data_IF_556381059896
#
_entry.id   IF_556381059896
#
_cell.length_a   1.000
_cell.length_b   1.000
_cell.length_c   1.000
_cell.angle_alpha   90.00
_cell.angle_beta   90.00
_cell.angle_gamma   90.00
#
_symmetry.space_group_name_H-M   'P 1'
#
loop_
_entity.id
_entity.type
_entity.pdbx_description
1 polymer ?
#
# COMPACT_ATOMS: atom_id res chain seq x y z
N UNK A 1 -11.05 11.80 -26.99
CA UNK A 1 -9.48 12.49 -26.19
C UNK A 1 -9.57 12.05 -24.83
N UNK A 2 -8.26 11.71 -24.45
CA UNK A 2 -8.14 11.74 -22.72
C UNK A 2 -8.36 12.79 -21.88
N UNK A 3 -8.87 13.21 -20.99
CA UNK A 3 -8.84 14.23 -20.26
C UNK A 3 -8.01 14.10 -19.01
N UNK A 4 -6.07 14.25 -19.46
CA UNK A 4 -5.52 14.27 -18.47
C UNK A 4 -5.31 15.06 -17.00
N UNK A 5 -6.09 16.14 -16.63
CA UNK A 5 -6.25 16.91 -15.98
C UNK A 5 -7.67 16.24 -14.77
N UNK A 6 -8.22 15.12 -15.21
CA UNK A 6 -8.86 14.20 -14.42
C UNK A 6 -7.96 13.32 -14.23
N UNK A 7 -7.18 12.92 -14.66
CA UNK A 7 -6.34 11.70 -14.37
C UNK A 7 -5.11 12.13 -12.84
N UNK A 8 -5.00 13.64 -13.23
CA UNK A 8 -4.18 14.18 -12.58
C UNK A 8 -4.63 14.52 -11.41
N UNK A 9 -5.70 15.15 -11.01
CA UNK A 9 -6.29 14.95 -9.92
C UNK A 9 -6.41 14.00 -9.34
N UNK A 10 -7.00 12.45 -9.86
CA UNK A 10 -7.45 11.30 -9.35
C UNK A 10 -6.35 10.53 -8.51
N UNK A 11 -4.83 11.04 -9.27
CA UNK A 11 -3.51 10.78 -8.67
C UNK A 11 -3.29 11.97 -7.59
N UNK A 12 -3.26 12.58 -7.44
CA UNK A 12 -3.24 13.50 -6.66
C UNK A 12 -4.15 13.61 -5.12
N UNK A 13 -5.42 13.07 -5.41
CA UNK A 13 -6.27 12.36 -4.92
C UNK A 13 -5.33 10.84 -3.98
N UNK A 14 -5.23 10.27 -4.51
CA UNK A 14 -4.72 8.89 -4.15
C UNK A 14 -3.17 9.59 -3.28
N UNK A 15 -2.15 10.34 -3.98
CA UNK A 15 -0.86 11.39 -3.55
C UNK A 15 -1.27 12.01 -1.89
N UNK A 16 -2.47 12.34 -1.92
CA UNK A 16 -2.84 12.98 -0.56
C UNK A 16 -3.89 12.25 0.19
N UNK A 17 -4.17 10.76 0.30
CA UNK A 17 -4.67 9.92 0.93
C UNK A 17 -3.51 9.05 1.50
N UNK A 18 -2.29 8.95 0.34
CA UNK A 18 -1.07 8.00 0.90
C UNK A 18 -0.34 8.88 1.81
N UNK A 19 -0.39 10.87 2.08
CA UNK A 19 0.27 11.22 3.00
C UNK A 19 -0.15 11.15 4.56
N UNK A 20 -1.64 10.28 4.61
CA UNK A 20 -2.18 9.83 6.09
C UNK A 20 -1.37 8.55 6.92
N UNK A 21 -1.02 7.66 5.38
CA UNK A 21 -0.62 6.76 5.47
C UNK A 21 0.95 7.05 6.31
N UNK A 22 1.56 8.13 5.24
CA UNK A 22 3.29 8.33 5.64
C UNK A 22 3.46 9.45 6.87
N UNK A 23 2.29 9.26 7.58
CA UNK A 23 2.74 10.85 8.75
C UNK A 23 3.03 9.72 10.27
N UNK A 24 2.44 8.69 10.25
CA UNK A 24 2.71 8.05 11.69
C UNK A 24 4.46 7.51 11.87
N UNK A 25 4.93 7.03 10.14
CA UNK A 25 6.24 6.61 11.04
C UNK A 25 7.19 7.36 11.59
N UNK A 26 7.32 8.71 11.53
CA UNK A 26 8.22 9.70 11.38
C UNK A 26 7.48 9.99 13.26
N UNK A 27 6.15 9.75 12.90
CA UNK A 27 5.33 10.94 14.59
C UNK A 27 5.26 9.33 15.80
N UNK A 28 6.22 8.37 15.49
CA UNK A 28 6.58 7.21 16.54
C UNK A 28 7.43 7.72 17.37
N UNK A 29 8.37 8.22 17.91
CA UNK A 29 9.15 8.68 18.56
C UNK A 29 8.51 9.83 19.61
N UNK A 30 7.95 10.89 18.78
CA UNK A 30 7.06 11.33 19.73
C UNK A 30 5.81 10.79 20.65
N UNK A 31 5.06 10.16 19.53
CA UNK A 31 4.09 9.63 20.26
C UNK A 31 4.19 8.57 21.61
N UNK A 32 5.04 7.61 21.56
CA UNK A 32 6.08 7.35 22.19
C UNK A 32 6.46 7.89 23.62
N UNK A 33 6.76 9.06 23.32
CA UNK A 33 7.29 10.19 24.59
C UNK A 33 6.10 11.06 25.60
N UNK A 34 5.50 11.21 24.25
CA UNK A 34 4.14 12.28 24.62
C UNK A 34 2.55 11.19 24.87
N UNK A 35 2.51 10.60 24.60
CA UNK A 35 1.27 9.34 24.85
C UNK A 35 1.52 8.06 25.60
N UNK A 36 2.34 8.14 26.05
CA UNK A 36 2.86 6.57 26.44
C UNK A 36 2.86 5.50 25.78
N UNK A 37 2.82 5.46 24.47
CA UNK A 37 2.61 4.46 23.43
C UNK A 37 3.97 3.51 23.76
N UNK A 38 3.34 2.02 23.98
CA UNK A 38 4.88 0.91 23.87
C UNK A 38 4.82 0.85 22.23
N UNK A 39 5.53 0.08 21.44
CA UNK A 39 6.21 -0.13 19.65
C UNK A 39 4.94 -1.05 19.38
N UNK A 40 4.34 -1.64 20.30
CA UNK A 40 3.10 -2.84 19.64
C UNK A 40 1.80 -1.87 19.63
N UNK A 41 1.65 -1.06 19.96
CA UNK A 41 0.93 0.16 20.05
C UNK A 41 0.55 1.11 18.55
N UNK A 42 2.31 1.41 18.74
CA UNK A 42 2.73 2.22 17.51
C UNK A 42 2.10 1.67 16.22
N UNK A 43 2.69 -0.14 16.17
CA UNK A 43 1.76 -0.90 15.36
C UNK A 43 0.94 -1.06 14.87
N UNK A 44 -0.06 -1.25 16.00
CA UNK A 44 -1.71 -0.97 15.64
C UNK A 44 -1.91 0.20 14.85
N UNK A 45 -1.43 1.36 15.27
CA UNK A 45 -1.91 2.73 14.70
C UNK A 45 -1.40 3.12 13.58
N UNK A 46 -0.21 2.04 12.90
CA UNK A 46 0.40 2.17 11.42
C UNK A 46 -1.06 1.40 10.65
N UNK A 47 -1.12 0.05 11.54
CA UNK A 47 -2.18 -0.88 10.46
C UNK A 47 -3.63 -0.43 10.69
N UNK A 48 -3.74 0.77 11.38
CA UNK A 48 -5.24 0.58 11.23
C UNK A 48 -5.76 1.68 10.30
N UNK A 49 -4.68 2.20 9.59
CA UNK A 49 -4.91 2.48 7.97
C UNK A 49 -5.40 1.78 7.00
N UNK A 50 -4.85 0.49 7.30
CA UNK A 50 -5.66 -0.65 5.93
C UNK A 50 -6.71 -1.33 6.43
N UNK A 51 -7.09 -1.03 7.87
CA UNK A 51 -8.15 -2.04 9.09
C UNK A 51 -9.22 -2.43 8.03
N UNK A 52 -10.21 -1.61 7.15
CA UNK A 52 -11.34 -1.39 6.97
C UNK A 52 -11.18 -2.62 5.32
N UNK A 53 -10.10 -2.01 4.42
CA UNK A 53 -9.72 -2.90 3.56
C UNK A 53 -9.47 -4.13 4.09
N UNK A 54 -9.08 -4.16 4.55
CA UNK A 54 -8.54 -5.76 4.80
C UNK A 54 -9.92 -6.83 5.44
N UNK A 55 -10.69 -5.92 5.82
CA UNK A 55 -12.27 -6.38 6.27
C UNK A 55 -13.22 -6.28 5.10
N UNK A 56 -13.55 -4.91 4.80
CA UNK A 56 -14.78 -5.05 4.02
C UNK A 56 -14.49 -4.40 2.41
N UNK A 57 -13.29 -4.43 2.09
CA UNK A 57 -12.60 -4.07 0.82
C UNK A 57 -14.11 -4.34 -0.17
N UNK A 58 -14.37 -5.50 -0.13
CA UNK A 58 -15.60 -5.93 -1.21
C UNK A 58 -17.09 -5.34 -1.31
N UNK A 59 -17.25 -4.77 0.43
CA UNK A 59 -18.58 -4.19 0.52
C UNK A 59 -18.60 -2.33 0.25
N UNK A 60 -17.08 -1.96 0.66
CA UNK A 60 -17.35 -0.33 0.27
C UNK A 60 -16.87 -0.45 -1.45
N UNK A 61 -16.04 -1.57 -2.00
CA UNK A 61 -16.59 -0.97 -3.10
C UNK A 61 -17.78 -1.54 -3.99
N UNK A 62 -18.33 -2.00 -3.56
CA UNK A 62 -20.15 -2.32 -3.72
C UNK A 62 -20.54 -0.55 -3.79
N UNK A 63 -20.26 0.05 -2.21
CA UNK A 63 -21.00 1.04 -1.78
C UNK A 63 -20.58 2.41 -3.27
N UNK A 64 -19.16 2.42 -3.62
CA UNK A 64 -18.13 3.20 -4.65
C UNK A 64 -19.43 2.67 -5.60
N UNK A 65 -19.72 1.38 -6.38
CA UNK A 65 -20.71 1.66 -7.00
C UNK A 65 -21.90 1.93 -7.26
N UNK A 66 -22.75 2.39 -6.29
CA UNK A 66 -23.83 3.32 -5.93
C UNK A 66 -23.78 4.98 -6.18
N UNK A 67 -22.18 5.19 -5.89
CA UNK A 67 -21.55 6.71 -6.02
C UNK A 67 -21.14 6.83 -7.19
N UNK A 68 -20.79 7.86 -7.58
CA UNK A 68 -20.20 8.50 -9.09
C UNK A 68 -19.04 8.25 -8.45
N UNK A 69 -17.48 7.94 -9.04
CA UNK A 69 -16.22 7.77 -8.68
C UNK A 69 -15.70 8.96 -8.56
N UNK A 70 -16.56 10.37 -9.21
CA UNK A 70 -16.32 11.77 -7.98
C UNK A 70 -16.68 11.75 -7.26
N UNK A 71 -17.83 11.66 -6.86
CA UNK A 71 -18.59 11.61 -5.49
C UNK A 71 -17.38 10.89 -4.27
N UNK A 72 -17.58 9.70 -4.66
CA UNK A 72 -16.70 8.66 -3.15
C UNK A 72 -15.81 8.78 -2.83
N UNK A 73 -14.77 9.74 -3.99
CA UNK A 73 -13.46 10.44 -3.81
C UNK A 73 -13.46 11.50 -2.97
N UNK A 74 -14.92 12.15 -3.04
CA UNK A 74 -15.04 13.73 -2.46
C UNK A 74 -15.16 13.63 -1.04
N UNK A 75 -15.98 12.41 -0.85
CA UNK A 75 -16.53 12.09 0.65
C UNK A 75 -15.43 10.85 0.81
N UNK A 76 -14.66 10.88 0.44
CA UNK A 76 -13.24 9.61 0.88
C UNK A 76 -12.03 10.47 1.53
N UNK A 77 -11.79 11.79 0.87
CA UNK A 77 -10.99 12.86 0.98
C UNK A 77 -11.66 13.71 2.04
N UNK A 78 -12.95 13.84 2.13
CA UNK A 78 -13.44 14.48 3.59
C UNK A 78 -13.22 13.86 4.54
N UNK A 79 -13.30 11.97 4.71
CA UNK A 79 -13.71 11.73 5.67
C UNK A 79 -12.00 11.70 6.02
N UNK A 80 -10.91 11.44 5.32
CA UNK A 80 -9.23 11.54 5.94
C UNK A 80 -9.44 12.72 6.32
N UNK A 81 -9.55 14.31 5.53
CA UNK A 81 -9.58 15.23 6.66
C UNK A 81 -9.82 15.20 7.56
N UNK A 82 -11.37 14.51 8.02
CA UNK A 82 -12.09 14.54 9.58
C UNK A 82 -11.52 13.70 10.34
N UNK A 83 -11.27 12.56 10.11
CA UNK A 83 -10.22 11.89 10.63
C UNK A 83 -8.93 12.66 11.06
N UNK A 84 -8.20 13.13 10.66
CA UNK A 84 -7.13 13.88 10.57
C UNK A 84 -7.01 14.72 11.49
N UNK A 85 -8.11 15.84 11.46
CA UNK A 85 -8.44 16.85 12.14
C UNK A 85 -9.01 16.09 13.77
N UNK A 86 -9.88 15.41 13.44
CA UNK A 86 -10.19 14.89 15.23
C UNK A 86 -8.52 14.21 15.53
N UNK A 87 -8.05 13.32 15.05
CA UNK A 87 -6.83 13.14 15.69
C UNK A 87 -5.61 13.65 16.10
N UNK A 88 -5.51 14.82 15.02
CA UNK A 88 -4.80 16.14 15.51
C UNK A 88 -5.60 16.78 17.12
N UNK A 89 -6.67 16.95 17.40
CA UNK A 89 -7.28 17.42 18.31
C UNK A 89 -6.86 16.64 19.86
N UNK A 90 -6.71 16.12 19.70
CA UNK A 90 -6.50 14.73 20.93
C UNK A 90 -5.26 14.55 21.83
N UNK A 91 -5.45 14.62 22.65
CA UNK A 91 -4.11 13.73 23.50
C UNK A 91 -4.73 12.40 24.26
N UNK A 92 -5.48 11.81 23.54
CA UNK A 92 -6.24 10.59 24.46
C UNK A 92 -5.63 9.37 22.92
N UNK A 93 -5.30 8.47 23.48
CA UNK A 93 -4.91 7.46 22.84
C UNK A 93 -5.82 6.74 22.22
N UNK A 94 -7.65 6.41 22.84
CA UNK A 94 -8.59 6.19 22.25
C UNK A 94 -9.24 6.97 21.27
N UNK A 95 -8.95 7.63 21.22
CA UNK A 95 -9.52 8.93 20.24
C UNK A 95 -9.01 9.24 18.74
N UNK A 96 -7.36 9.06 19.18
CA UNK A 96 -6.00 8.94 18.32
C UNK A 96 -6.85 7.72 17.07
N UNK A 97 -7.18 6.47 17.93
CA UNK A 97 -7.48 4.96 17.15
C UNK A 97 -8.92 5.59 16.28
N UNK A 98 -9.77 5.62 16.99
CA UNK A 98 -10.93 6.08 16.44
C UNK A 98 -10.60 6.88 15.45
N UNK A 99 -9.85 8.13 15.38
CA UNK A 99 -9.69 8.99 13.87
C UNK A 99 -9.24 8.28 12.79
N UNK A 100 -8.48 7.17 13.45
CA UNK A 100 -7.55 6.53 11.96
C UNK A 100 -8.32 5.21 11.32
N UNK A 101 -9.72 5.03 12.23
CA UNK A 101 -10.53 3.92 11.68
C UNK A 101 -11.45 5.14 10.87
N UNK A 102 -11.57 6.23 11.12
CA UNK A 102 -12.29 7.28 10.03
C UNK A 102 -11.47 7.42 8.78
N UNK A 103 -10.05 7.81 9.41
CA UNK A 103 -9.19 8.25 7.73
C UNK A 103 -8.78 6.23 6.81
N UNK A 104 -9.11 5.43 7.62
CA UNK A 104 -9.78 3.89 6.80
C UNK A 104 -10.36 4.19 5.67
N UNK A 105 -11.68 4.49 6.14
CA UNK A 105 -13.17 4.36 5.57
C UNK A 105 -12.89 5.34 4.58
N UNK A 106 -12.15 6.48 4.52
CA UNK A 106 -11.43 7.55 3.37
C UNK A 106 -10.61 6.90 2.66
N UNK A 107 -9.55 6.44 2.89
CA UNK A 107 -8.43 6.35 2.14
C UNK A 107 -8.78 5.15 1.24
N UNK A 108 -9.74 3.76 1.61
CA UNK A 108 -10.32 2.93 0.78
C UNK A 108 -11.27 3.24 -0.36
N UNK A 109 -12.07 4.26 0.19
CA UNK A 109 -13.16 5.16 -1.27
C UNK A 109 -12.06 5.70 -1.87
N UNK A 110 -11.12 6.89 -1.21
CA UNK A 110 -10.22 7.23 -2.63
C UNK A 110 -9.58 6.02 -3.34
N UNK A 111 -8.87 5.21 -2.89
CA UNK A 111 -8.46 4.07 -3.68
C UNK A 111 -8.68 3.23 -4.65
N UNK A 112 -10.33 2.91 -4.41
CA UNK A 112 -11.13 1.95 -5.34
C UNK A 112 -11.79 3.22 -6.04
N UNK A 113 -11.96 4.21 -5.94
CA UNK A 113 -13.00 5.29 -6.84
C UNK A 113 -12.00 5.65 -7.86
N UNK A 114 -10.58 5.85 -7.49
CA UNK A 114 -9.67 6.54 -8.60
C UNK A 114 -9.43 5.92 -9.52
N UNK A 115 -9.34 5.05 -9.47
CA UNK A 115 -9.14 3.77 -11.24
C UNK A 115 -10.22 4.10 -11.91
N UNK A 116 -10.97 4.00 -11.01
CA UNK A 116 -12.69 4.29 -11.88
C UNK A 116 -12.75 5.57 -12.50
N UNK A 117 -12.48 6.37 -11.95
CA UNK A 117 -12.18 8.07 -12.08
C UNK A 117 -11.67 8.07 -13.78
N UNK A 118 -10.20 7.38 -13.26
CA UNK A 118 -8.93 7.30 -14.09
C UNK A 118 -9.25 6.41 -15.46
N UNK A 119 -10.17 5.15 -15.73
CA UNK A 119 -10.48 4.72 -16.87
C UNK A 119 -11.70 5.49 -17.29
N UNK A 120 -12.75 6.18 -16.38
CA UNK A 120 -13.84 6.51 -17.48
C UNK A 120 -13.37 7.75 -18.22
N UNK A 121 -12.10 8.29 -18.00
CA UNK A 121 -11.12 9.53 -18.52
C UNK A 121 -10.56 9.28 -19.41
N UNK A 122 -9.61 8.30 -19.89
CA UNK A 122 -8.98 7.94 -20.81
C UNK A 122 -9.20 7.47 -22.49
N UNK A 123 -8.61 7.49 -22.98
CA UNK A 123 -8.50 6.89 -24.08
C UNK A 123 -8.30 5.38 -23.95
N UNK A 124 -8.19 4.59 -24.59
CA UNK A 124 -7.49 2.84 -24.79
C UNK A 124 -6.33 3.04 -25.00
N UNK A 125 -5.63 3.91 -26.20
CA UNK A 125 -4.19 4.09 -26.16
C UNK A 125 -3.80 4.39 -24.97
N UNK A 126 -4.34 5.43 -24.30
CA UNK A 126 -3.15 5.97 -22.59
C UNK A 126 -3.64 5.09 -21.78
N UNK A 127 -4.43 3.80 -21.41
CA UNK A 127 -4.67 3.42 -20.68
C UNK A 127 -3.20 2.81 -19.91
N UNK A 128 -1.96 2.52 -20.46
CA UNK A 128 -1.06 2.05 -19.69
C UNK A 128 -0.52 3.26 -19.00
N UNK A 129 -0.14 4.43 -19.93
CA UNK A 129 0.73 5.31 -18.75
C UNK A 129 -0.13 6.00 -18.12
N UNK A 130 -1.79 6.14 -17.86
CA UNK A 130 -2.47 6.32 -17.08
C UNK A 130 -2.59 5.93 -15.64
N UNK A 131 -2.32 4.76 -15.55
CA UNK A 131 -2.59 3.74 -14.79
C UNK A 131 -0.80 3.24 -14.56
N UNK A 132 0.33 3.73 -14.59
CA UNK A 132 1.50 3.65 -14.73
C UNK A 132 1.49 4.70 -13.30
N UNK A 133 1.24 6.10 -13.82
CA UNK A 133 0.60 7.24 -13.04
C UNK A 133 0.22 6.97 -11.71
N UNK A 134 -1.03 6.34 -12.18
CA UNK A 134 -1.50 5.71 -10.66
C UNK A 134 -0.56 5.16 -9.72
N UNK A 135 0.17 4.24 -10.65
CA UNK A 135 0.69 3.26 -9.80
C UNK A 135 1.72 3.39 -8.74
N UNK A 136 2.09 5.15 -9.00
CA UNK A 136 3.15 5.76 -7.95
C UNK A 136 2.81 6.38 -6.86
N UNK A 137 0.96 6.42 -6.82
CA UNK A 137 0.42 7.40 -5.82
C UNK A 137 0.84 7.37 -4.50
N UNK A 138 0.98 5.55 -3.66
CA UNK A 138 1.17 5.31 -2.79
C UNK A 138 2.40 5.19 -2.25
N UNK A 139 3.72 4.83 -2.80
CA UNK A 139 5.03 5.65 -2.39
C UNK A 139 5.40 7.17 -2.87
N UNK A 140 4.84 7.72 -3.44
CA UNK A 140 4.97 9.56 -3.86
C UNK A 140 4.26 9.85 -1.93
N UNK A 141 3.35 9.63 -1.81
CA UNK A 141 2.67 10.35 -0.98
C UNK A 141 3.15 9.98 0.37
N UNK A 142 3.92 8.74 0.90
CA UNK A 142 4.34 8.09 1.74
C UNK A 142 5.80 9.10 2.00
N UNK A 143 6.22 9.22 0.79
CA UNK A 143 7.72 9.99 0.67
C UNK A 143 7.93 10.91 1.34
N UNK A 144 6.95 12.17 0.47
CA UNK A 144 6.45 13.20 0.57
C UNK A 144 6.15 13.60 1.93
N UNK A 145 5.25 13.17 2.90
CA UNK A 145 5.32 13.19 3.98
C UNK A 145 6.23 12.77 4.78
N UNK A 146 7.08 11.56 4.81
CA UNK A 146 7.79 11.54 5.53
C UNK A 146 8.97 12.61 5.27
N UNK A 147 9.25 13.27 4.07
CA UNK A 147 10.41 14.40 3.82
C UNK A 147 9.74 15.64 4.47
N UNK A 148 8.97 15.72 4.66
CA UNK A 148 8.05 17.18 5.33
C UNK A 148 8.18 16.97 6.81
N UNK A 149 7.82 15.84 7.59
CA UNK A 149 7.63 15.53 9.17
C UNK A 149 8.52 16.54 9.88
N UNK A 150 9.59 16.10 9.51
CA UNK A 150 10.51 16.29 10.07
C UNK A 150 11.09 18.21 10.47
N UNK A 151 10.01 18.91 9.22
CA UNK A 151 10.29 20.28 9.45
C UNK A 151 8.90 20.92 10.24
N UNK A 152 7.87 19.79 10.60
CA UNK A 152 6.37 20.01 11.21
C UNK A 152 6.85 19.76 12.69
N UNK A 153 7.26 18.18 12.83
CA UNK A 153 7.96 17.77 14.29
C UNK A 153 8.10 18.86 15.68
N UNK A 154 9.26 19.17 15.24
CA UNK A 154 9.93 20.24 16.11
C UNK A 154 8.96 21.47 16.59
N UNK A 155 8.21 22.02 16.05
CA UNK A 155 7.26 23.35 15.83
C UNK A 155 5.94 22.82 16.46
N UNK A 156 5.49 22.03 15.74
CA UNK A 156 4.01 21.36 15.73
C UNK A 156 3.62 20.41 16.15
N UNK A 157 4.47 19.30 17.31
CA UNK A 157 4.37 18.44 17.60
C UNK A 157 3.91 17.15 16.02
N UNK A 158 3.34 15.64 17.05
CA UNK A 158 2.82 15.41 15.63
C UNK A 158 1.47 15.82 15.16
N UNK A 159 0.47 16.33 15.67
CA UNK A 159 -0.44 16.88 15.16
C UNK A 159 -0.25 17.79 14.36
N UNK A 160 0.61 18.53 14.03
CA UNK A 160 1.17 19.03 12.70
C UNK A 160 1.15 18.75 11.77
N UNK A 161 1.76 16.97 11.94
CA UNK A 161 1.91 16.40 10.03
C UNK A 161 0.40 15.87 10.02
N UNK A 162 -0.13 15.69 10.96
CA UNK A 162 -2.46 15.45 10.99
C UNK A 162 -2.99 16.38 9.95
N UNK A 163 -2.15 17.66 10.50
CA UNK A 163 -2.99 18.85 9.97
C UNK A 163 -3.38 18.90 8.63
N UNK A 164 -1.39 18.90 8.66
CA UNK A 164 -0.80 19.01 7.48
C UNK A 164 -1.49 18.29 5.98
N UNK A 165 -1.30 16.58 6.38
CA UNK A 165 -2.36 15.60 5.89
C UNK A 165 -3.64 16.21 5.13
N UNK A 166 -4.47 16.85 6.60
CA UNK A 166 -5.35 17.43 6.53
C UNK A 166 -5.81 18.76 5.08
N UNK A 167 -5.14 19.62 5.32
CA UNK A 167 -4.84 20.63 4.45
C UNK A 167 -4.61 20.58 2.62
N UNK A 168 -3.46 19.37 3.16
CA UNK A 168 -3.46 18.83 1.32
C UNK A 168 -3.95 18.47 1.00
N UNK A 169 -4.98 17.55 1.59
CA UNK A 169 -6.01 16.97 1.19
C UNK A 169 -7.09 17.46 0.70
N UNK A 170 -7.27 19.18 0.84
CA UNK A 170 -8.34 19.58 0.67
C UNK A 170 -8.19 20.37 -1.00
N UNK A 171 -6.61 19.96 -1.81
CA UNK A 171 -6.77 20.56 -2.61
C UNK A 171 -6.90 19.98 -4.03
N UNK A 172 -6.71 18.37 -3.89
CA UNK A 172 -7.57 17.52 -4.93
C UNK A 172 -8.96 17.06 -4.52
N UNK A 173 -9.82 17.63 -3.38
CA UNK A 173 -10.94 17.45 -2.84
C UNK A 173 -11.42 18.87 -3.43
N UNK A 174 -11.06 20.01 -3.55
CA UNK A 174 -11.76 21.73 -4.42
C UNK A 174 -11.79 21.13 -5.62
N UNK A 175 -10.41 20.64 -6.21
CA UNK A 175 -10.22 20.17 -7.78
C UNK A 175 -11.43 19.54 -8.47
N UNK A 176 -11.83 17.92 -7.69
CA UNK A 176 -13.04 17.69 -7.68
C UNK A 176 -13.80 18.11 -7.97
N UNK A 177 -14.32 18.79 -6.90
CA UNK A 177 -15.56 19.70 -6.43
C UNK A 177 -15.86 20.41 -7.93
N UNK A 178 -14.66 21.29 -8.28
CA UNK A 178 -15.03 22.18 -9.58
C UNK A 178 -15.17 21.16 -10.68
N UNK A 179 -14.91 19.90 -11.15
CA UNK A 179 -14.43 19.42 -12.12
C UNK A 179 -15.64 18.98 -12.88
N UNK A 180 -16.25 19.71 -14.27
CA UNK A 180 -17.04 18.82 -14.99
C UNK A 180 -16.81 17.45 -15.00
N UNK A 181 -17.93 16.61 -14.85
CA UNK A 181 -18.07 15.37 -14.87
C UNK A 181 -19.06 15.28 -16.31
N UNK A 182 -18.82 14.06 -16.99
CA UNK A 182 -19.46 14.07 -18.04
C UNK A 182 -20.66 12.89 -17.31
N UNK A 183 -22.05 12.46 -17.84
CA UNK A 183 -22.98 11.75 -17.38
C UNK A 183 -22.02 10.16 -17.27
N UNK A 184 -22.52 9.62 -15.74
CA UNK A 184 -21.73 8.17 -16.00
C UNK A 184 -22.33 7.88 -17.49
N UNK A 185 -21.32 7.03 -18.32
CA UNK A 185 -21.67 5.67 -19.19
C UNK A 185 -22.28 4.86 -17.90
N UNK A 186 -23.33 4.37 -18.31
CA UNK A 186 -23.93 3.63 -17.47
C UNK A 186 -22.85 1.76 -18.55
N UNK A 187 -21.99 2.15 -17.81
CA UNK A 187 -21.92 0.34 -17.87
C UNK A 187 -22.70 -0.61 -17.81
N UNK A 188 -23.18 -1.66 -18.27
CA UNK A 188 -24.14 -2.53 -18.03
C UNK A 188 -24.05 -2.94 -16.75
N UNK A 189 -25.03 -3.04 -16.01
CA UNK A 189 -25.54 -3.76 -14.85
C UNK A 189 -24.48 -5.35 -14.99
N UNK A 190 -23.86 -5.57 -13.83
CA UNK A 190 -23.08 -6.47 -13.57
C UNK A 190 -24.06 -7.66 -13.90
N UNK A 191 -23.54 -8.52 -14.83
CA UNK A 191 -24.66 -9.46 -14.90
C UNK A 191 -25.05 -11.04 -13.94
N UNK A 192 -23.59 -10.60 -13.13
CA UNK A 192 -23.72 -11.45 -11.94
C UNK A 192 -24.03 -11.20 -10.64
N UNK A 193 -24.49 -11.68 -9.66
CA UNK A 193 -24.80 -11.31 -8.01
C UNK A 193 -23.08 -11.37 -7.95
N UNK A 194 -23.35 -10.30 -6.87
CA UNK A 194 -21.75 -10.03 -5.63
C UNK A 194 -21.43 -11.16 -5.38
N UNK A 195 -22.38 -12.07 -4.41
CA UNK A 195 -22.28 -13.41 -4.16
C UNK A 195 -21.75 -14.00 -5.00
N UNK A 196 -22.40 -14.78 -6.18
CA UNK A 196 -21.68 -15.35 -7.25
C UNK A 196 -20.37 -15.16 -7.65
N UNK A 197 -20.10 -13.59 -7.57
CA UNK A 197 -19.01 -13.41 -8.18
C UNK A 197 -17.57 -13.71 -6.91
N UNK A 198 -18.31 -12.95 -5.43
CA UNK A 198 -17.12 -13.32 -4.73
C UNK A 198 -17.13 -15.05 -4.84
N UNK A 199 -18.34 -15.90 -4.73
CA UNK A 199 -18.01 -17.20 -4.62
C UNK A 199 -17.25 -17.80 -5.60
N UNK A 200 -16.81 -17.41 -7.02
CA UNK A 200 -16.05 -17.70 -8.12
C UNK A 200 -15.06 -17.38 -8.31
N UNK A 201 -14.63 -16.18 -7.51
CA UNK A 201 -13.24 -15.85 -6.77
C UNK A 201 -12.75 -16.35 -6.08
N UNK A 202 -13.59 -16.69 -4.36
CA UNK A 202 -13.00 -17.83 -3.22
C UNK A 202 -12.49 -19.15 -4.03
N UNK A 203 -13.43 -19.92 -5.28
CA UNK A 203 -13.27 -21.05 -5.34
C UNK A 203 -12.01 -21.07 -6.20
N UNK A 204 -11.31 -20.27 -6.52
CA UNK A 204 -10.09 -20.35 -7.41
C UNK A 204 -8.90 -20.58 -6.35
N UNK A 205 -7.93 -21.28 -6.54
CA UNK A 205 -6.81 -21.56 -6.30
C UNK A 205 -5.39 -20.11 -6.60
N UNK A 206 -6.14 -19.76 -7.76
CA UNK A 206 -4.79 -18.77 -7.84
C UNK A 206 -5.24 -17.19 -7.38
N UNK A 207 -6.55 -17.18 -6.41
CA UNK A 207 -6.79 -16.00 -5.69
C UNK A 207 -5.94 -15.83 -4.72
N UNK A 208 -5.90 -17.51 -3.90
CA UNK A 208 -5.79 -17.53 -2.18
C UNK A 208 -3.98 -17.40 -2.62
N UNK A 209 -3.74 -17.98 -3.73
CA UNK A 209 -1.61 -17.70 -4.12
C UNK A 209 -1.91 -16.42 -3.91
N UNK A 210 -2.03 -15.42 -5.21
CA UNK A 210 -1.81 -13.95 -5.26
C UNK A 210 -2.09 -13.33 -3.91
N UNK A 211 -3.14 -13.23 -3.20
CA UNK A 211 -3.66 -12.74 -2.34
C UNK A 211 -2.40 -13.15 -1.20
N UNK A 212 -2.21 -14.24 -0.70
CA UNK A 212 -1.38 -14.30 0.44
C UNK A 212 0.31 -13.90 -0.16
N UNK A 213 0.52 -13.76 -1.29
CA UNK A 213 2.12 -13.32 -1.99
C UNK A 213 1.73 -11.94 -1.30
N UNK A 214 0.98 -11.34 -1.48
CA UNK A 214 0.52 -10.02 -1.30
C UNK A 214 0.57 -9.70 0.20
N UNK A 215 -0.34 -10.44 0.81
CA UNK A 215 0.19 -10.69 2.63
C UNK A 215 0.96 -10.56 2.81
N UNK A 216 2.24 -11.35 2.43
CA UNK A 216 3.47 -11.89 2.99
C UNK A 216 4.53 -10.56 2.59
N UNK A 217 4.19 -9.76 1.04
CA UNK A 217 5.06 -8.85 0.62
C UNK A 217 4.56 -7.28 1.89
N UNK A 218 2.82 -7.04 1.89
CA UNK A 218 2.92 -5.68 2.39
C UNK A 218 3.06 -5.96 3.81
N UNK A 219 3.06 -7.39 4.47
CA UNK A 219 3.77 -7.31 6.27
C UNK A 219 4.76 -6.91 6.64
N UNK A 220 5.93 -7.60 5.33
CA UNK A 220 7.18 -7.29 5.12
C UNK A 220 7.71 -5.99 5.06
N UNK A 221 6.96 -4.95 3.97
CA UNK A 221 7.71 -3.85 3.53
C UNK A 221 6.87 -2.68 4.28
N UNK A 222 5.51 -2.66 4.88
CA UNK A 222 5.49 -2.13 6.11
C UNK A 222 5.85 -1.98 7.41
N UNK A 223 6.37 -3.34 7.65
CA UNK A 223 7.10 -3.74 8.50
C UNK A 223 8.60 -2.73 8.86
N UNK A 224 8.88 -2.69 7.65
CA UNK A 224 10.39 -2.36 7.49
C UNK A 224 10.20 -0.74 7.47
N UNK A 225 9.60 -0.68 6.47
CA UNK A 225 9.47 1.23 6.33
C UNK A 225 8.61 1.61 6.99
N UNK A 226 7.88 1.45 7.79
CA UNK A 226 7.12 1.86 9.31
C UNK A 226 8.34 1.98 10.55
N UNK A 227 9.23 1.30 10.41
CA UNK A 227 9.99 1.26 11.68
C UNK A 227 11.38 1.83 11.66
N UNK A 228 11.23 1.74 10.11
CA UNK A 228 12.67 2.57 9.63
C UNK A 228 13.76 3.70 10.28
N UNK A 229 12.52 4.48 10.49
CA UNK A 229 12.86 5.50 11.69
C UNK A 229 13.45 5.88 12.64
N UNK A 230 12.48 4.69 13.20
CA UNK A 230 13.03 4.30 14.88
C UNK A 230 14.39 3.71 14.82
N UNK A 231 14.50 2.25 13.75
CA UNK A 231 15.33 1.20 14.27
C UNK A 231 16.56 3.14 13.94
N UNK A 232 16.42 3.41 12.80
CA UNK A 232 17.94 4.54 12.39
C UNK A 232 17.76 5.55 13.56
N UNK A 233 17.34 5.84 14.37
CA UNK A 233 17.29 6.74 15.80
C UNK A 233 17.52 5.67 16.72
N UNK A 234 16.83 4.69 17.30
CA UNK A 234 17.36 4.00 18.43
C UNK A 234 18.65 3.28 18.26
N UNK A 235 18.92 2.63 17.18
CA UNK A 235 20.01 1.85 16.88
C UNK A 235 21.61 2.53 16.46
N UNK A 236 21.05 3.45 15.68
CA UNK A 236 22.17 4.25 14.92
C UNK A 236 22.22 5.98 15.07
N UNK A 237 21.63 5.89 16.66
CA UNK A 237 21.81 7.63 16.71
C UNK A 237 21.40 8.70 15.69
N UNK A 238 21.26 8.39 14.73
CA UNK A 238 20.51 9.42 13.39
C UNK A 238 19.70 10.12 13.83
N UNK A 239 19.51 11.77 13.86
CA UNK A 239 18.97 12.46 14.24
C UNK A 239 17.49 12.35 13.22
N UNK A 240 16.50 12.64 14.23
CA UNK A 240 14.82 12.26 13.23
C UNK A 240 14.71 12.72 12.05
N UNK A 241 15.22 13.97 11.51
CA UNK A 241 14.87 14.75 10.24
C UNK A 241 15.94 13.93 9.15
N UNK A 242 17.23 13.54 9.49
CA UNK A 242 18.00 12.41 8.55
C UNK A 242 17.51 11.05 8.39
N UNK A 243 16.77 10.59 9.45
CA UNK A 243 16.06 9.42 9.48
C UNK A 243 14.58 9.10 8.55
N UNK A 244 14.31 10.33 9.00
CA UNK A 244 12.76 10.14 8.54
C UNK A 244 13.10 10.62 6.89
N UNK A 245 14.31 11.02 6.37
CA UNK A 245 14.63 11.63 4.63
C UNK A 245 15.14 10.05 4.46
N UNK A 246 16.10 9.61 5.02
CA UNK A 246 16.29 8.80 4.43
C UNK A 246 15.39 7.48 3.91
N UNK A 247 14.22 7.73 4.73
CA UNK A 247 13.51 6.50 4.95
C UNK A 247 12.51 7.04 3.53
N UNK A 248 12.32 7.96 3.27
CA UNK A 248 11.24 8.53 2.47
C UNK A 248 12.14 8.37 1.21
N UNK A 249 13.65 8.36 0.71
CA UNK A 249 14.35 8.09 -0.32
C UNK A 249 13.93 6.78 -0.55
N UNK A 250 14.24 5.93 0.83
CA UNK A 250 14.11 4.34 0.57
C UNK A 250 12.99 4.06 -0.25
N UNK A 251 11.69 4.44 0.46
CA UNK A 251 10.23 3.87 -0.34
C UNK A 251 10.10 4.52 -1.38
N UNK A 252 10.77 5.97 -1.73
CA UNK A 252 10.83 6.40 -3.35
C UNK A 252 11.64 5.15 -4.58
N UNK A 253 12.78 4.92 -4.00
CA UNK A 253 12.94 3.71 -4.52
C UNK A 253 12.45 2.29 -5.03
N UNK A 254 11.45 2.06 -4.44
CA UNK A 254 10.25 1.07 -4.40
C UNK A 254 9.47 1.43 -5.69
N UNK A 255 8.72 2.86 -6.16
CA UNK A 255 8.92 2.74 -7.59
C UNK A 255 9.56 2.31 -8.53
N UNK A 256 11.09 2.42 -8.83
CA UNK A 256 12.36 1.56 -9.49
C UNK A 256 11.61 0.69 -9.45
N UNK A 257 11.74 -0.23 -8.43
CA UNK A 257 11.24 -1.50 -8.32
C UNK A 257 9.96 -1.57 -8.89
N UNK A 258 9.08 -0.97 -9.20
CA UNK A 258 7.72 -1.26 -10.07
C UNK A 258 7.64 -1.12 -11.39
N UNK A 259 8.50 0.03 -11.84
CA UNK A 259 8.93 0.09 -13.29
C UNK A 259 9.71 -0.91 -13.60
N UNK A 260 10.50 -1.77 -12.67
CA UNK A 260 11.50 -2.85 -13.31
C UNK A 260 10.83 -4.12 -13.27
N UNK A 261 9.85 -4.44 -12.52
CA UNK A 261 8.82 -5.33 -12.57
C UNK A 261 8.16 -5.62 -13.97
N UNK A 262 7.51 -4.20 -14.54
CA UNK A 262 6.90 -4.33 -15.51
C UNK A 262 7.92 -4.46 -17.15
N UNK A 263 9.18 -4.04 -16.91
CA UNK A 263 9.98 -3.73 -17.65
C UNK A 263 10.12 -5.53 -17.85
N UNK A 264 10.91 -6.07 -17.05
CA UNK A 264 10.96 -7.64 -17.00
C UNK A 264 10.00 -8.08 -17.22
N UNK A 265 9.01 -7.92 -17.00
CA UNK A 265 7.42 -8.98 -17.65
C UNK A 265 7.43 -8.80 -18.86
N UNK A 266 7.65 -7.60 -19.50
CA UNK A 266 7.52 -7.17 -21.08
C UNK A 266 8.69 -7.76 -21.98
N UNK A 267 9.76 -8.31 -21.23
CA UNK A 267 10.84 -9.23 -21.75
C UNK A 267 10.47 -10.46 -21.60
N UNK A 268 9.34 -11.19 -20.71
CA UNK A 268 8.89 -12.62 -21.19
C UNK A 268 9.30 -13.23 -19.83
N UNK A 269 9.88 -12.38 -18.60
CA UNK A 269 10.67 -12.71 -17.00
C UNK A 269 8.91 -13.87 -16.89
N UNK A 270 9.26 -15.21 -16.58
CA UNK A 270 8.06 -15.87 -15.80
C UNK A 270 7.58 -15.32 -14.56
N UNK A 271 6.68 -14.89 -14.02
CA UNK A 271 5.75 -14.48 -13.00
C UNK A 271 6.35 -15.17 -11.68
N UNK A 272 6.28 -16.45 -11.83
CA UNK A 272 7.05 -16.90 -10.55
C UNK A 272 8.53 -16.66 -10.17
N UNK A 273 9.37 -16.45 -11.26
CA UNK A 273 10.69 -15.79 -10.54
C UNK A 273 10.50 -13.83 -10.47
N UNK A 274 9.63 -13.88 -10.73
CA UNK A 274 9.24 -12.33 -10.42
C UNK A 274 9.30 -11.62 -9.05
N UNK A 275 8.57 -13.07 -8.91
CA UNK A 275 7.89 -12.74 -6.80
C UNK A 275 9.06 -13.74 -6.36
N UNK A 276 9.46 -14.96 -6.88
CA UNK A 276 10.37 -15.96 -5.79
C UNK A 276 11.67 -15.06 -5.83
N UNK A 277 11.93 -14.13 -6.77
CA UNK A 277 13.48 -14.02 -7.16
C UNK A 277 13.49 -12.62 -5.35
N UNK A 278 12.70 -11.65 -5.73
CA UNK A 278 12.22 -10.65 -4.84
C UNK A 278 12.18 -11.32 -3.32
N UNK A 279 11.43 -11.98 -2.96
CA UNK A 279 11.11 -13.03 -2.00
C UNK A 279 12.21 -13.00 -1.09
N UNK A 280 13.39 -13.64 -1.93
CA UNK A 280 14.41 -13.53 -1.37
C UNK A 280 15.44 -12.51 -1.31
N UNK A 281 15.50 -11.69 -2.29
CA UNK A 281 15.79 -10.39 -1.86
C UNK A 281 15.76 -9.69 -1.11
N UNK A 282 14.74 -10.04 -0.26
CA UNK A 282 13.82 -9.15 0.73
C UNK A 282 14.44 -10.05 1.91
N UNK A 283 14.29 -11.64 2.09
CA UNK A 283 14.78 -11.99 3.45
C UNK A 283 16.50 -11.40 3.48
N UNK A 284 17.37 -11.94 2.82
CA UNK A 284 18.87 -11.79 2.36
C UNK A 284 19.05 -10.34 2.97
N UNK A 285 18.64 -8.77 2.30
CA UNK A 285 18.72 -7.61 2.83
C UNK A 285 17.60 -7.32 4.55
N UNK A 286 17.03 -7.96 4.79
CA UNK A 286 16.67 -7.71 5.78
C UNK A 286 17.68 -7.98 7.01
N UNK A 287 18.21 -9.17 6.97
CA UNK A 287 19.82 -9.45 7.62
C UNK A 287 20.66 -8.48 7.98
N UNK A 288 21.20 -7.64 6.55
CA UNK A 288 21.64 -6.42 6.40
C UNK A 288 21.53 -5.34 6.67
N UNK A 289 19.56 -5.28 6.89
CA UNK A 289 18.80 -3.93 7.29
C UNK A 289 19.40 -3.77 9.24
N UNK A 290 19.03 -4.94 9.79
CA UNK A 290 18.61 -4.75 10.90
C UNK A 290 19.96 -5.87 12.01
N UNK A 291 21.04 -6.02 11.06
CA UNK A 291 22.54 -6.84 11.49
C UNK A 291 22.88 -5.25 12.44
N UNK A 292 23.40 -5.54 13.64
CA UNK A 292 24.30 -5.01 14.40
C UNK A 292 25.63 -5.00 13.90
N UNK A 293 26.24 -5.56 13.32
CA UNK A 293 28.00 -5.55 12.74
C UNK A 293 28.30 -5.18 11.48
N UNK A 294 26.97 -4.52 10.74
CA UNK A 294 26.96 -4.02 9.73
C UNK A 294 27.24 -2.10 9.96
N UNK A 295 28.20 -1.30 8.91
CA UNK A 295 27.93 0.01 9.17
C UNK A 295 27.22 0.87 8.51
N UNK A 296 26.56 2.15 9.06
CA UNK A 296 25.19 2.71 8.48
C UNK A 296 25.39 2.51 7.22
N UNK A 297 26.13 2.91 6.26
CA UNK A 297 25.66 2.95 4.55
C UNK A 297 25.24 1.69 3.95
N UNK A 298 26.24 0.61 4.99
CA UNK A 298 25.68 -0.56 4.21
C UNK A 298 24.59 -1.10 4.49
N UNK A 299 23.97 -1.10 5.62
CA UNK A 299 22.63 -1.23 5.92
C UNK A 299 21.64 -0.14 5.56
N UNK A 300 21.79 1.04 5.37
CA UNK A 300 21.11 1.82 4.54
C UNK A 300 20.54 1.22 2.73
N UNK A 301 22.12 1.16 2.74
CA UNK A 301 22.22 0.42 1.00
C UNK A 301 21.20 -1.05 0.67
N UNK A 302 20.98 -1.71 1.90
CA UNK A 302 20.05 -2.39 2.08
C UNK A 302 18.96 -2.17 1.93
N UNK A 303 18.84 -1.29 2.72
CA UNK A 303 17.02 -0.96 2.87
C UNK A 303 16.61 -0.50 1.48
N UNK A 304 17.39 0.33 0.53
CA UNK A 304 17.39 1.06 -0.70
C UNK A 304 17.03 -0.50 -1.59
N UNK A 305 18.09 -1.54 -1.23
CA UNK A 305 17.73 -2.56 -2.34
C UNK A 305 16.62 -3.29 -2.12
N UNK A 306 15.96 -3.25 -0.35
CA UNK A 306 14.85 -4.30 -0.14
C UNK A 306 13.79 -3.51 -0.73
N UNK A 307 13.84 -2.02 -0.87
CA UNK A 307 12.78 -1.22 -1.31
C UNK A 307 12.52 -1.73 -2.97
N UNK A 308 13.66 -1.39 -3.65
CA UNK A 308 13.52 -1.39 -5.35
C UNK A 308 13.40 -3.35 -5.55
N UNK A 309 13.93 -4.49 -4.69
CA UNK A 309 13.49 -5.74 -4.76
C UNK A 309 12.27 -5.54 -4.28
N UNK A 310 11.85 -5.14 -3.40
CA UNK A 310 10.25 -4.84 -3.21
C UNK A 310 9.02 -4.52 -3.82
N UNK A 311 9.33 -3.68 -4.84
CA UNK A 311 8.82 -2.70 -5.77
C UNK A 311 8.04 -3.77 -7.14
N UNK A 312 8.82 -5.05 -7.43
CA UNK A 312 8.70 -5.71 -8.31
C UNK A 312 7.33 -6.49 -8.14
N UNK A 313 7.31 -7.01 -6.78
CA UNK A 313 6.15 -7.87 -6.12
C UNK A 313 4.73 -7.00 -6.53
N UNK A 314 4.29 -5.70 -6.34
CA UNK A 314 2.79 -5.49 -6.04
C UNK A 314 2.67 -5.30 -8.10
N UNK A 315 4.09 -4.68 -8.77
CA UNK A 315 3.82 -4.75 -10.29
C UNK A 315 3.70 -6.19 -10.75
N UNK A 316 4.48 -6.69 -10.47
CA UNK A 316 4.02 -8.43 -11.35
C UNK A 316 2.24 -8.89 -10.68
N UNK A 317 1.79 -8.85 -9.47
CA UNK A 317 0.87 -8.97 -8.95
C UNK A 317 -0.10 -8.43 -9.66
N UNK A 318 -0.20 -7.07 -10.12
CA UNK A 318 -1.30 -6.77 -10.82
C UNK A 318 -1.39 -6.77 -11.94
N UNK A 319 -0.35 -6.75 -12.33
CA UNK A 319 -0.30 -7.51 -14.25
C UNK A 319 -0.77 -8.49 -14.27
N UNK A 320 -0.64 -9.36 -13.40
CA UNK A 320 -1.39 -10.95 -13.38
C UNK A 320 -3.07 -10.89 -13.47
N UNK A 321 -2.94 -9.83 -12.75
CA UNK A 321 -4.62 -9.92 -12.39
C UNK A 321 -5.69 -10.46 -13.65
N UNK A 322 -5.71 -9.63 -14.46
CA UNK A 322 -6.40 -9.70 -15.39
C UNK A 322 -6.37 -10.94 -16.20
N UNK A 323 -4.95 -12.03 -16.08
CA UNK A 323 -4.89 -12.87 -16.81
C UNK A 323 -5.45 -14.38 -15.89
N UNK A 324 -5.30 -14.07 -14.31
CA UNK A 324 -5.84 -15.16 -13.55
C UNK A 324 -7.43 -14.97 -13.23
N UNK A 325 -8.25 -13.70 -13.58
CA UNK A 325 -9.57 -13.36 -13.11
C UNK A 325 -10.37 -14.75 -13.64
N UNK A 326 -11.31 -15.20 -12.92
CA UNK A 326 -12.20 -16.22 -13.01
C UNK A 326 -12.32 -16.10 -14.59
N UNK A 327 -13.12 -14.84 -15.15
CA UNK A 327 -13.80 -14.44 -15.82
C UNK A 327 -13.29 -12.99 -16.14
N UNK A 328 -13.82 -12.31 -17.33
CA UNK A 328 -13.02 -10.72 -17.98
C UNK A 328 -14.08 -9.91 -17.17
N UNK A 329 -15.60 -9.69 -16.86
CA UNK A 329 -16.09 -9.02 -16.08
C UNK A 329 -15.76 -9.38 -14.11
N UNK A 330 -15.28 -10.27 -13.80
CA UNK A 330 -14.80 -10.48 -12.07
C UNK A 330 -13.01 -10.35 -12.41
N UNK A 331 -12.42 -9.58 -13.04
CA UNK A 331 -11.30 -8.51 -12.81
C UNK A 331 -11.28 -8.03 -11.78
N UNK A 332 -12.27 -7.00 -11.55
CA UNK A 332 -12.48 -5.96 -10.62
C UNK A 332 -12.69 -6.89 -9.16
N UNK A 333 -13.55 -7.76 -9.03
CA UNK A 333 -13.81 -8.69 -7.65
C UNK A 333 -12.78 -9.41 -7.52
N UNK A 334 -11.63 -9.76 -8.28
CA UNK A 334 -10.62 -10.71 -8.38
C UNK A 334 -9.64 -9.82 -7.70
N UNK A 335 -9.19 -8.55 -8.68
CA UNK A 335 -8.57 -7.42 -7.73
C UNK A 335 -8.78 -7.03 -6.26
N UNK A 336 -9.79 -6.93 -6.21
CA UNK A 336 -10.53 -6.29 -4.72
C UNK A 336 -9.88 -7.59 -3.57
N UNK A 337 -10.36 -8.89 -3.75
CA UNK A 337 -9.88 -9.83 -3.24
C UNK A 337 -8.20 -9.80 -3.27
N UNK A 338 -7.47 -9.60 -3.94
CA UNK A 338 -5.99 -9.93 -3.68
C UNK A 338 -5.59 -8.34 -2.98
N UNK A 339 -6.75 -7.32 -3.55
CA UNK A 339 -6.13 -6.38 -2.81
C UNK A 339 -6.36 -6.34 -1.05
N UNK A 340 -7.36 -7.51 -0.49
CA UNK A 340 -7.73 -7.21 0.72
C UNK A 340 -6.42 -8.19 1.29
N UNK A 341 -5.78 -8.72 0.77
CA UNK A 341 -4.55 -9.65 0.79
C UNK A 341 -3.26 -8.55 1.59
N UNK A 342 -3.39 -7.82 0.56
CA UNK A 342 -2.69 -6.33 1.06
C UNK A 342 -3.20 -5.73 2.30
N UNK A 343 -4.19 -5.22 2.38
CA UNK A 343 -4.27 -4.99 3.40
C UNK A 343 -4.09 -5.65 4.64
N UNK A 344 -4.16 -6.82 4.65
CA UNK A 344 -4.41 -7.64 6.04
C UNK A 344 -2.75 -7.72 6.48
N UNK A 345 -1.48 -7.61 5.11
CA UNK A 345 0.02 -7.65 5.72
C UNK A 345 0.12 -6.50 6.26
N UNK A 346 -0.46 -5.38 5.42
CA UNK A 346 -0.39 -3.84 6.08
C UNK A 346 -0.71 -3.74 7.57
N UNK A 347 -2.30 -4.65 8.22
CA UNK A 347 -2.55 -4.28 9.80
C UNK A 347 -1.51 -4.99 10.34
N UNK A 348 -1.64 -6.49 10.14
CA UNK A 348 -1.07 -7.33 10.83
C UNK A 348 0.76 -6.94 10.88
N UNK A 349 1.15 -7.08 10.02
CA UNK A 349 2.72 -6.93 10.29
C UNK A 349 3.04 -5.60 10.41
N UNK A 350 3.08 -4.35 10.96
CA UNK A 350 4.14 -3.87 11.68
C UNK A 350 3.72 -4.30 13.37
N UNK A 351 2.16 -4.99 14.17
CA UNK A 351 2.25 -5.01 14.89
C UNK A 351 3.20 -6.61 14.90
N UNK A 352 2.97 -7.25 13.94
CA UNK A 352 3.51 -8.90 14.64
C UNK A 352 4.93 -8.33 14.62
N UNK A 353 5.81 -7.39 13.97
CA UNK A 353 6.84 -7.01 13.97
C UNK A 353 7.33 -6.31 15.13
N UNK A 354 6.62 -5.49 15.51
CA UNK A 354 6.84 -4.37 17.14
C UNK A 354 6.52 -5.36 18.16
N UNK A 355 5.65 -6.67 17.94
CA UNK A 355 5.59 -7.58 19.27
C UNK A 355 7.14 -8.54 19.49
N UNK A 356 7.26 -8.75 18.32
CA UNK A 356 8.43 -9.53 18.30
C UNK A 356 9.81 -8.63 18.71
N UNK A 357 9.60 -7.56 18.47
CA UNK A 357 10.35 -6.77 18.56
C UNK A 357 10.95 -6.36 20.31
N UNK A 358 9.79 -6.01 20.72
CA UNK A 358 9.62 -5.71 21.86
C UNK A 358 9.92 -7.05 23.31
N UNK A 359 10.04 -8.05 22.47
CA UNK A 359 10.10 -9.52 23.49
C UNK A 359 11.84 -9.61 23.45
N UNK A 360 12.70 -9.39 21.94
CA UNK A 360 13.22 -9.80 21.79
C UNK A 360 14.52 -9.01 20.92
N UNK A 361 14.45 -7.79 21.01
CA UNK A 361 14.79 -6.54 19.99
C UNK A 361 14.94 -6.74 18.24
N UNK A 362 15.72 -5.85 18.04
CA UNK A 362 15.76 -5.36 16.65
C UNK A 362 16.47 -7.13 15.84
N UNK A 363 17.64 -7.27 16.61
CA UNK A 363 18.24 -8.76 15.67
C UNK A 363 16.89 -9.82 15.74
N UNK A 364 15.52 -9.72 16.17
CA UNK A 364 15.02 -10.80 15.63
C UNK A 364 13.82 -10.73 14.42
N UNK A 365 13.96 -9.09 14.16
CA UNK A 365 13.14 -9.20 13.05
C UNK A 365 13.66 -9.32 11.70
N UNK A 366 15.11 -9.69 11.53
CA UNK A 366 15.40 -10.27 9.95
C UNK A 366 14.49 -11.92 9.78
N UNK A 367 14.32 -12.86 11.14
CA UNK A 367 13.76 -13.75 11.00
C UNK A 367 12.18 -13.97 10.79
N UNK A 368 11.29 -12.79 11.30
CA UNK A 368 10.24 -12.16 10.71
C UNK A 368 10.01 -11.97 9.42
N UNK A 369 10.91 -11.20 8.94
CA UNK A 369 11.08 -10.83 7.83
C UNK A 369 11.45 -12.32 6.88
N UNK A 370 12.03 -13.04 7.18
CA UNK A 370 12.25 -14.44 6.51
C UNK A 370 11.18 -15.01 6.60
N UNK A 371 10.39 -15.07 7.41
CA UNK A 371 9.15 -16.00 7.57
C UNK A 371 8.09 -15.36 6.96
N UNK A 372 7.96 -14.37 6.76
CA UNK A 372 6.47 -13.43 5.99
C UNK A 372 7.66 -13.32 4.56
N UNK A 373 8.35 -13.13 4.18
CA UNK A 373 8.90 -13.54 2.38
C UNK A 373 9.30 -15.01 2.28
N UNK A 374 9.60 -15.79 3.24
CA UNK A 374 9.28 -17.22 2.59
C UNK A 374 8.39 -17.69 2.44
N UNK A 375 7.11 -17.41 3.07
CA UNK A 375 5.97 -17.98 2.61
C UNK A 375 5.21 -17.38 1.16
N UNK A 376 6.08 -16.05 0.72
CA UNK A 376 5.68 -15.51 -0.71
C UNK A 376 6.45 -16.30 -1.22
N UNK A 377 7.62 -16.70 -0.89
CA UNK A 377 8.67 -17.87 -1.91
C UNK A 377 7.77 -19.23 -2.13
N UNK A 378 7.28 -19.54 -1.02
CA UNK A 378 6.80 -20.90 -1.34
C UNK A 378 5.14 -20.64 -1.90
N UNK A 379 4.76 -19.74 -1.79
CA UNK A 379 3.33 -19.36 -2.86
C UNK A 379 3.38 -19.05 -4.20
N UNK A 380 4.85 -18.30 -4.80
CA UNK A 380 5.52 -18.30 -5.87
C UNK A 380 5.87 -19.65 -6.48
N UNK A 381 6.08 -20.82 -5.85
CA UNK A 381 6.43 -22.35 -6.43
C UNK A 381 5.46 -22.46 -6.41
N UNK A 382 4.19 -22.35 -6.03
CA UNK A 382 2.78 -22.97 -5.66
C UNK A 382 2.14 -22.40 -7.30
N UNK A 383 2.48 -21.07 -7.39
CA UNK A 383 2.31 -20.17 -8.50
C UNK A 383 2.35 -21.09 -9.65
N UNK A 384 4.01 -21.48 -10.01
CA UNK A 384 4.77 -22.04 -10.88
C UNK A 384 3.94 -23.31 -11.37
N UNK A 385 3.86 -23.82 -10.22
CA UNK A 385 2.83 -25.67 -10.43
C UNK A 385 1.62 -25.24 -10.87
N UNK A 386 1.14 -23.93 -10.41
CA UNK A 386 -0.41 -23.82 -11.19
C UNK A 386 -0.40 -23.77 -12.27
N UNK A 387 0.40 -22.66 -13.02
CA UNK A 387 0.79 -22.17 -14.32
C UNK A 387 0.89 -23.94 -15.30
N UNK A 388 1.99 -24.39 -14.53
CA UNK A 388 2.24 -25.52 -15.41
C UNK A 388 1.24 -26.59 -15.36
N UNK A 389 0.44 -26.32 -14.78
CA UNK A 389 -1.12 -27.56 -14.58
C UNK A 389 -2.31 -26.96 -15.82
N UNK A 390 -2.15 -25.55 -15.78
CA UNK A 390 -3.33 -25.16 -16.94
C UNK A 390 -2.53 -25.04 -18.42
N UNK A 391 -1.33 -24.66 -18.53
CA UNK A 391 -0.90 -25.01 -19.42
C UNK A 391 -1.19 -26.35 -19.95
N UNK A 392 -0.90 -27.49 -19.44
CA UNK A 392 -0.66 -28.99 -19.76
C UNK A 392 -2.28 -29.26 -20.15
N UNK A 393 -3.33 -28.77 -19.04
CA UNK A 393 -4.40 -28.64 -19.71
C UNK A 393 -5.12 -28.54 -20.90
N UNK A 394 -4.54 -27.44 -20.99
CA UNK A 394 -4.76 -26.75 -22.41
C UNK A 394 -3.68 -26.75 -23.33
N UNK A 395 -3.20 -27.50 -24.17
CA UNK A 395 -1.73 -27.76 -25.00
C UNK A 395 -1.96 -26.82 -26.10
N UNK A 396 -3.28 -26.35 -26.63
CA UNK A 396 -3.54 -25.27 -27.80
C UNK A 396 -3.63 -24.03 -27.46
N UNK A 397 -3.36 -23.50 -26.47
CA UNK A 397 -3.59 -21.85 -25.86
C UNK A 397 -2.09 -21.49 -25.74
N UNK A 398 -0.60 -22.18 -26.25
CA UNK A 398 0.30 -21.52 -25.74
C UNK A 398 0.83 -21.10 -27.07
#
# INVERSE_FOLDING_TARGET
MTRWGHVAIAVLGGIAAALHVGKVPPAIPLLRTELGMDLVTAGWLMGLASALGAVCGFVIGRFTDYLTHRRAMILGLALLIAGSLLGAATLSETVLFASRVVESVGLIMVTVAAPGLIASSIDSRDTGLAFALWGVWMPVGVAVMMMISPFLLPGFGWQGSWVFAAILSLIPMIALMTMKTAPPRTTGQPSTSLLQAVGLTVSRPMSWILSGIFVAYSASFMSVFGFLPTLLIEEMGIGLATASIMTALAVLANGVGNVLGGVFARWGAPRWILIAGPCVMLALTAFAVFGHGFPLWMRYAASVLYAVSGGVLPATIMGSLPVYAPRRDLVGTFSGFVMQGSNIGQVFGPMLLASIVAASGWSAAPWYITGATGLGFVLALCLRQTERRIAAAHPKAA
#
